data_IF_456142294782
#
_entry.id   IF_456142294782
#
_cell.length_a   1.000
_cell.length_b   1.000
_cell.length_c   1.000
_cell.angle_alpha   90.00
_cell.angle_beta   90.00
_cell.angle_gamma   90.00
#
_symmetry.space_group_name_H-M   'P 1'
#
loop_
_entity.id
_entity.type
_entity.pdbx_description
1 polymer ?
#
# COMPACT_ATOMS: atom_id res chain seq x y z
N UNK A 1 39.44 -0.91 -25.16
CA UNK A 1 38.46 -0.64 -24.06
C UNK A 1 38.00 0.88 -24.61
N UNK A 2 38.89 2.05 -25.51
CA UNK A 2 38.69 3.06 -25.44
C UNK A 2 37.61 3.15 -26.55
N UNK A 3 37.00 2.70 -27.52
CA UNK A 3 36.49 2.89 -28.86
C UNK A 3 34.83 2.70 -28.67
N UNK A 4 34.56 2.08 -27.16
CA UNK A 4 32.78 2.00 -27.05
C UNK A 4 32.35 3.35 -26.39
N UNK A 5 32.81 4.26 -26.53
CA UNK A 5 32.49 5.73 -25.69
C UNK A 5 32.28 6.90 -26.79
N UNK A 6 32.64 6.67 -28.11
CA UNK A 6 32.70 7.01 -29.32
C UNK A 6 31.15 8.00 -28.80
N UNK A 7 30.61 8.98 -29.26
CA UNK A 7 29.28 9.67 -29.13
C UNK A 7 29.24 9.54 -30.67
N UNK A 8 27.56 8.85 -30.51
CA UNK A 8 27.00 8.87 -32.00
C UNK A 8 26.96 9.92 -32.82
N UNK A 9 27.23 10.01 -34.23
CA UNK A 9 27.16 11.19 -34.61
C UNK A 9 25.84 11.68 -35.07
N UNK A 10 25.78 12.84 -35.54
CA UNK A 10 24.25 13.49 -35.89
C UNK A 10 24.08 12.94 -37.12
N UNK A 11 24.73 11.93 -37.80
CA UNK A 11 24.11 11.28 -39.58
C UNK A 11 23.46 9.84 -38.67
N UNK A 12 24.25 9.64 -37.83
CA UNK A 12 23.82 8.53 -37.42
C UNK A 12 22.20 8.10 -37.05
N UNK A 13 21.78 9.49 -36.31
CA UNK A 13 20.94 9.44 -36.00
C UNK A 13 19.72 9.77 -36.80
N UNK A 14 20.22 10.38 -37.86
CA UNK A 14 19.17 10.82 -39.10
C UNK A 14 19.14 9.15 -39.59
N UNK A 15 20.47 8.61 -39.98
CA UNK A 15 19.80 7.42 -40.53
C UNK A 15 19.26 6.15 -39.78
N UNK A 16 19.05 6.16 -38.29
CA UNK A 16 18.29 5.99 -37.20
C UNK A 16 16.83 6.33 -37.92
N UNK A 17 16.42 7.51 -37.72
CA UNK A 17 14.81 8.44 -37.66
C UNK A 17 14.77 7.67 -39.45
N UNK A 18 15.32 8.17 -40.25
CA UNK A 18 15.04 7.57 -41.52
C UNK A 18 14.46 5.94 -41.87
N UNK A 19 14.93 4.97 -40.55
CA UNK A 19 14.28 3.16 -40.74
C UNK A 19 12.96 3.98 -39.88
N UNK A 20 12.11 4.50 -39.91
CA UNK A 20 10.58 4.78 -39.06
C UNK A 20 9.62 3.49 -39.63
N UNK A 21 9.82 2.84 -40.47
CA UNK A 21 9.21 1.87 -40.42
C UNK A 21 9.91 0.92 -39.89
N UNK A 22 11.15 0.54 -40.28
CA UNK A 22 11.54 -0.63 -39.43
C UNK A 22 11.29 -0.67 -37.74
N UNK A 23 11.62 0.71 -37.06
CA UNK A 23 10.82 0.91 -35.80
C UNK A 23 9.58 0.89 -35.50
N UNK A 24 8.51 1.04 -36.73
CA UNK A 24 7.10 0.77 -36.24
C UNK A 24 6.94 -1.01 -35.95
N UNK A 25 7.56 -1.68 -36.86
CA UNK A 25 7.51 -3.03 -37.02
C UNK A 25 8.18 -3.60 -35.74
N UNK A 26 9.23 -3.24 -35.16
CA UNK A 26 10.54 -3.97 -33.94
C UNK A 26 8.91 -3.43 -32.25
N UNK A 27 8.08 -1.87 -33.04
CA UNK A 27 7.73 -1.92 -31.81
C UNK A 27 6.05 -2.35 -31.75
N UNK A 28 5.77 -2.67 -32.85
CA UNK A 28 4.43 -3.84 -33.28
C UNK A 28 4.85 -5.12 -32.49
N UNK A 29 6.16 -5.97 -32.92
CA UNK A 29 6.28 -7.02 -32.23
C UNK A 29 6.95 -7.32 -31.10
N UNK A 30 7.37 -6.19 -30.33
CA UNK A 30 7.44 -6.05 -29.20
C UNK A 30 6.36 -5.77 -28.34
N UNK A 31 5.35 -4.78 -28.96
CA UNK A 31 4.04 -4.86 -28.29
C UNK A 31 3.36 -6.43 -28.36
N UNK A 32 3.12 -7.06 -29.46
CA UNK A 32 2.47 -8.05 -29.44
C UNK A 32 3.32 -9.31 -28.57
N UNK A 33 4.54 -9.28 -28.22
CA UNK A 33 5.19 -10.01 -27.51
C UNK A 33 4.91 -9.56 -25.97
N UNK A 34 4.62 -8.22 -25.80
CA UNK A 34 4.07 -7.86 -24.22
C UNK A 34 2.70 -8.33 -24.03
N UNK A 35 1.64 -8.33 -25.24
CA UNK A 35 0.75 -8.29 -24.64
C UNK A 35 0.08 -10.64 -24.70
N UNK A 36 1.36 -11.02 -25.54
CA UNK A 36 1.57 -12.78 -25.22
C UNK A 36 1.75 -12.20 -23.70
N UNK A 37 2.87 -12.05 -23.03
CA UNK A 37 3.31 -12.22 -21.76
C UNK A 37 1.92 -11.34 -21.20
N UNK A 38 1.41 -11.02 -20.78
CA UNK A 38 -0.06 -10.80 -20.42
C UNK A 38 -1.30 -11.60 -20.37
N UNK A 39 -1.11 -12.44 -21.53
CA UNK A 39 -1.95 -13.80 -21.17
C UNK A 39 -1.38 -14.99 -20.70
N UNK A 40 0.00 -15.20 -20.88
CA UNK A 40 0.46 -16.49 -20.72
C UNK A 40 0.84 -15.96 -18.80
N UNK A 41 1.02 -15.07 -17.97
CA UNK A 41 1.31 -14.86 -17.21
C UNK A 41 0.68 -13.25 -16.60
N UNK A 42 -0.32 -13.38 -16.85
CA UNK A 42 -1.34 -12.53 -16.29
C UNK A 42 -1.06 -12.24 -14.35
N UNK A 43 -0.90 -10.47 -14.65
CA UNK A 43 -0.79 -9.98 -13.31
C UNK A 43 -1.67 -10.32 -12.52
N UNK A 44 -1.25 -10.05 -10.90
CA UNK A 44 -2.23 -10.47 -10.04
C UNK A 44 -3.42 -9.31 -9.77
N UNK A 45 -4.53 -9.59 -9.49
CA UNK A 45 -5.69 -8.80 -9.12
C UNK A 45 -5.54 -7.79 -7.46
N UNK A 46 -5.29 -7.08 -7.64
CA UNK A 46 -5.65 -5.98 -6.59
C UNK A 46 -6.69 -5.46 -6.08
N UNK A 47 -7.30 -5.74 -4.60
CA UNK A 47 -8.53 -5.00 -4.29
C UNK A 47 -8.06 -4.51 -3.30
N UNK A 48 -9.19 -2.97 -3.14
CA UNK A 48 -9.11 -1.95 -2.37
C UNK A 48 -10.03 -2.09 -1.26
N UNK A 49 -10.06 -2.37 0.12
CA UNK A 49 -11.29 -1.76 1.12
C UNK A 49 -10.51 -0.42 1.65
N UNK A 50 -11.87 0.26 2.41
CA UNK A 50 -11.42 1.90 2.84
C UNK A 50 -12.31 1.31 3.84
N UNK A 51 -11.67 2.44 4.74
CA UNK A 51 -11.77 2.51 6.02
C UNK A 51 -11.40 4.35 6.42
N UNK A 52 -12.50 4.57 6.82
CA UNK A 52 -12.23 6.09 7.32
C UNK A 52 -12.32 6.39 8.54
N UNK A 53 -10.80 7.20 8.84
CA UNK A 53 -10.63 7.26 10.57
C UNK A 53 -10.58 8.49 10.69
N UNK A 54 -11.33 9.50 11.26
CA UNK A 54 -11.48 10.82 11.62
C UNK A 54 -11.14 10.94 13.43
N UNK A 55 -10.43 11.86 13.88
CA UNK A 55 -10.51 12.79 14.82
C UNK A 55 -10.97 13.95 15.36
N UNK A 56 -11.72 13.79 16.36
CA UNK A 56 -12.48 14.91 17.15
C UNK A 56 -11.95 15.75 17.73
N UNK A 57 -11.11 16.67 16.33
CA UNK A 57 -10.08 17.61 17.18
C UNK A 57 -10.66 18.70 18.59
N UNK A 58 -11.83 18.99 18.26
CA UNK A 58 -12.57 20.04 19.06
C UNK A 58 -12.14 19.46 20.19
N UNK A 59 -12.46 18.04 20.81
CA UNK A 59 -12.54 17.22 22.25
C UNK A 59 -11.18 17.17 22.42
N UNK A 60 -10.25 16.43 21.37
CA UNK A 60 -8.91 15.92 21.80
C UNK A 60 -7.64 17.47 21.72
N UNK A 61 -8.08 17.82 21.07
CA UNK A 61 -6.47 19.35 21.21
C UNK A 61 -6.85 20.19 22.57
N UNK A 62 -7.75 20.49 23.47
CA UNK A 62 -8.01 21.13 24.75
C UNK A 62 -6.67 20.22 25.57
N UNK A 63 -7.04 18.89 26.03
CA UNK A 63 -6.53 18.15 26.51
C UNK A 63 -4.90 17.37 26.26
N UNK A 64 -4.81 17.82 25.00
CA UNK A 64 -3.27 17.37 24.71
C UNK A 64 -2.52 18.16 25.19
N UNK A 65 -1.20 17.84 25.44
CA UNK A 65 0.43 18.47 25.63
C UNK A 65 0.67 18.52 24.20
N UNK A 66 0.70 18.91 22.95
CA UNK A 66 1.32 18.86 22.13
C UNK A 66 1.15 20.50 21.64
N UNK A 67 1.79 21.06 21.36
CA UNK A 67 1.66 22.63 21.04
C UNK A 67 1.12 22.83 19.44
N UNK A 68 1.76 21.87 18.57
CA UNK A 68 1.32 21.50 17.34
C UNK A 68 0.13 20.62 16.82
N UNK A 69 -0.18 20.61 15.88
CA UNK A 69 -1.41 19.93 15.80
C UNK A 69 -0.89 18.93 14.50
N UNK A 70 0.18 19.57 14.20
CA UNK A 70 0.66 18.65 12.89
C UNK A 70 1.08 17.19 13.78
N UNK A 71 2.51 17.78 14.64
CA UNK A 71 2.48 16.61 15.62
C UNK A 71 2.29 15.95 16.01
N UNK A 72 0.61 16.25 16.73
CA UNK A 72 -0.41 15.31 16.93
C UNK A 72 -1.18 14.69 16.17
N UNK A 73 -1.43 14.68 14.83
CA UNK A 73 -1.66 14.14 13.97
C UNK A 73 -1.09 12.97 13.40
N UNK A 74 0.43 13.50 13.28
CA UNK A 74 1.12 12.10 13.07
C UNK A 74 1.91 11.00 13.71
N UNK A 75 1.67 11.30 15.41
CA UNK A 75 1.71 10.45 16.19
C UNK A 75 0.69 9.51 15.99
N UNK A 76 -0.51 10.29 16.35
CA UNK A 76 -2.53 9.67 16.31
C UNK A 76 -2.20 8.59 14.65
N UNK A 77 -1.54 8.93 13.96
CA UNK A 77 -1.93 8.31 12.39
C UNK A 77 -1.13 6.68 12.28
N UNK A 78 0.38 7.49 12.93
CA UNK A 78 1.44 6.52 13.44
C UNK A 78 0.73 5.23 14.20
N UNK A 79 0.24 5.33 15.45
CA UNK A 79 -0.97 4.60 16.05
C UNK A 79 -1.94 3.40 15.26
N UNK A 80 -2.54 4.37 14.57
CA UNK A 80 -3.41 3.10 13.49
C UNK A 80 -3.01 2.61 13.26
N UNK A 81 -1.79 3.16 11.87
CA UNK A 81 -0.91 2.12 11.36
C UNK A 81 -0.67 1.15 11.93
N UNK A 82 0.28 1.41 13.11
CA UNK A 82 0.51 0.01 13.95
C UNK A 82 -0.32 -0.60 14.22
N UNK A 83 -1.47 -0.31 14.52
CA UNK A 83 -2.73 -1.29 14.87
C UNK A 83 -3.38 -2.16 13.59
N UNK A 84 -3.02 -1.45 12.31
CA UNK A 84 -3.16 -2.19 10.98
C UNK A 84 -1.85 -2.96 10.46
N UNK A 85 -1.43 -3.12 11.63
CA UNK A 85 -0.11 -4.13 11.13
C UNK A 85 0.41 -5.21 12.40
N UNK A 86 0.02 -4.67 13.10
CA UNK A 86 -0.33 -5.43 14.60
C UNK A 86 -0.47 -7.33 14.70
N UNK A 87 0.33 -7.74 15.17
CA UNK A 87 0.07 -9.31 15.45
C UNK A 87 -1.36 -9.82 15.43
N UNK A 88 -1.74 -9.33 16.29
CA UNK A 88 -3.39 -9.50 16.70
C UNK A 88 -4.34 -9.52 15.54
N UNK A 89 -4.04 -8.19 14.93
CA UNK A 89 -5.04 -8.06 13.39
C UNK A 89 -4.47 -9.07 12.45
N UNK A 90 -3.22 -8.86 12.17
CA UNK A 90 -3.29 -10.43 11.03
C UNK A 90 -3.08 -11.79 11.56
N UNK A 91 -3.42 -12.21 12.56
CA UNK A 91 -3.99 -12.85 13.08
C UNK A 91 -5.29 -13.63 12.99
N UNK A 92 -5.79 -12.67 13.08
CA UNK A 92 -7.62 -12.21 12.81
C UNK A 92 -7.71 -12.32 11.04
N UNK A 93 -6.72 -12.14 10.56
CA UNK A 93 -7.04 -12.15 9.12
C UNK A 93 -6.19 -13.49 8.64
N UNK A 94 -5.80 -13.99 9.06
CA UNK A 94 -4.89 -15.35 8.96
C UNK A 94 -6.09 -16.56 9.21
N UNK A 95 -6.28 -16.30 10.87
CA UNK A 95 -7.77 -17.19 10.80
C UNK A 95 -8.82 -17.06 9.64
N UNK A 96 -9.10 -16.20 9.35
CA UNK A 96 -10.27 -16.07 8.71
C UNK A 96 -10.16 -16.23 7.07
N UNK A 97 -8.69 -16.66 6.36
CA UNK A 97 -8.91 -16.48 4.92
C UNK A 97 -7.93 -17.55 4.80
N UNK A 98 -6.78 -18.15 5.66
CA UNK A 98 -6.14 -19.60 5.81
C UNK A 98 -4.86 -19.20 5.21
N UNK A 99 -4.30 -17.93 5.54
CA UNK A 99 -2.57 -17.49 4.94
C UNK A 99 -1.69 -17.36 6.21
N UNK A 100 -0.81 -17.43 5.95
CA UNK A 100 0.11 -17.08 7.47
C UNK A 100 0.86 -15.73 7.10
N UNK A 101 0.72 -15.81 8.74
CA UNK A 101 0.98 -14.15 8.94
C UNK A 101 1.92 -13.48 7.91
N UNK A 102 3.37 -14.49 8.13
CA UNK A 102 4.27 -14.14 7.08
C UNK A 102 3.71 -14.27 5.53
N UNK A 103 3.16 -14.98 5.01
CA UNK A 103 2.52 -14.86 3.88
C UNK A 103 1.86 -13.56 3.70
N UNK A 104 0.86 -13.10 4.75
CA UNK A 104 0.30 -11.52 4.69
C UNK A 104 1.30 -10.57 4.51
N UNK A 105 2.18 -10.76 5.25
CA UNK A 105 3.79 -9.43 5.00
C UNK A 105 4.35 -9.44 3.99
N UNK A 106 4.74 -11.00 3.51
CA UNK A 106 5.38 -11.04 2.40
C UNK A 106 5.04 -10.48 0.56
N UNK A 107 4.25 -8.82 1.45
CA UNK A 107 3.66 -8.15 -0.39
C UNK A 107 2.42 -8.76 -0.80
N UNK A 108 1.55 -9.65 0.05
CA UNK A 108 0.20 -9.99 0.03
C UNK A 108 -0.78 -8.80 0.07
N UNK A 109 -0.54 -7.97 1.53
CA UNK A 109 -1.05 -6.89 1.76
C UNK A 109 -0.23 -5.34 1.37
N UNK A 110 -0.79 -4.45 1.57
CA UNK A 110 -0.46 -3.06 1.22
C UNK A 110 -1.53 -1.77 1.76
N UNK A 111 -0.62 -0.77 2.64
CA UNK A 111 -1.49 -0.07 3.29
C UNK A 111 -1.33 1.04 3.22
N UNK A 112 -2.57 1.99 2.42
CA UNK A 112 -2.23 3.34 2.19
C UNK A 112 -2.95 4.36 3.09
N UNK A 113 -2.40 5.97 3.01
CA UNK A 113 -3.11 6.72 3.81
C UNK A 113 -3.34 7.88 2.56
N UNK A 114 -4.24 7.82 2.00
CA UNK A 114 -4.10 8.78 0.60
C UNK A 114 -4.20 10.32 1.60
N UNK A 115 -4.65 11.64 0.50
CA UNK A 115 -4.61 13.01 1.27
C UNK A 115 -6.80 12.78 1.26
N UNK A 116 -7.35 11.84 0.95
CA UNK A 116 -8.61 11.87 0.77
C UNK A 116 -8.95 11.44 2.07
N UNK A 117 -8.35 11.25 3.27
CA UNK A 117 -8.71 10.98 4.36
C UNK A 117 -9.04 9.69 4.87
N UNK A 118 -9.00 8.60 3.94
CA UNK A 118 -9.33 7.76 3.73
C UNK A 118 -7.89 6.85 4.26
N UNK A 119 -8.10 5.02 4.95
CA UNK A 119 -7.05 4.40 5.05
C UNK A 119 -7.52 3.25 3.92
N UNK A 120 -6.48 2.94 3.31
CA UNK A 120 -6.71 2.20 2.04
C UNK A 120 -6.16 0.95 2.09
N UNK A 121 -7.03 -0.38 2.32
CA UNK A 121 -6.34 -1.44 2.43
C UNK A 121 -6.09 -2.77 1.11
N UNK A 122 -4.99 -2.41 0.95
CA UNK A 122 -5.11 -3.24 -0.22
C UNK A 122 -4.65 -4.89 -0.48
N UNK A 123 -5.07 -5.83 -1.16
CA UNK A 123 -4.96 -6.71 -0.91
C UNK A 123 -4.58 -7.55 -2.44
N UNK A 124 -3.62 -8.35 -2.79
CA UNK A 124 -3.55 -8.94 -4.28
C UNK A 124 -2.57 -10.69 -3.75
N UNK A 125 -3.71 -11.03 -5.25
CA UNK A 125 -3.50 -12.22 -5.33
C UNK A 125 -4.01 -12.85 -6.96
N UNK A 126 -3.80 -13.80 -7.12
CA UNK A 126 -4.22 -14.26 -8.77
C UNK A 126 -5.42 -14.82 -8.73
N UNK A 127 -6.16 -14.94 -7.89
CA UNK A 127 -7.89 -15.13 -7.62
C UNK A 127 -8.43 -13.96 -7.12
N UNK A 128 -9.04 -13.26 -7.90
CA UNK A 128 -10.11 -12.22 -7.84
C UNK A 128 -10.91 -12.18 -6.66
N UNK A 129 -11.74 -13.51 -6.29
CA UNK A 129 -12.32 -13.74 -5.03
C UNK A 129 -11.58 -13.59 -4.00
N UNK A 130 -10.33 -14.14 -4.00
CA UNK A 130 -9.07 -13.91 -2.46
C UNK A 130 -8.56 -12.86 -2.48
N UNK A 131 -8.73 -12.44 -3.27
CA UNK A 131 -7.48 -10.48 -3.11
C UNK A 131 -9.03 -9.89 -2.01
N UNK A 132 -10.29 -10.14 -2.64
CA UNK A 132 -11.58 -9.44 -2.22
C UNK A 132 -11.80 -9.90 -0.87
N UNK A 133 -11.49 -11.16 -0.57
CA UNK A 133 -11.83 -11.43 0.52
C UNK A 133 -10.76 -11.65 1.79
N UNK A 134 -9.41 -11.27 1.24
CA UNK A 134 -8.23 -10.30 1.93
C UNK A 134 -8.39 -8.97 2.49
N UNK A 135 -8.87 -8.13 1.31
CA UNK A 135 -8.54 -6.59 1.76
C UNK A 135 -10.29 -6.25 2.62
N UNK A 136 -11.15 -6.95 2.65
CA UNK A 136 -11.86 -7.14 3.88
C UNK A 136 -11.75 -7.82 4.64
N UNK A 137 -11.39 -9.33 5.01
CA UNK A 137 -11.03 -9.08 5.92
C UNK A 137 -10.03 -8.43 7.28
N UNK A 138 -8.93 -7.87 5.97
CA UNK A 138 -8.24 -7.28 6.96
C UNK A 138 -8.35 -5.44 7.30
N UNK A 139 -9.41 -5.13 6.51
CA UNK A 139 -9.92 -3.96 6.81
C UNK A 139 -11.11 -3.76 7.94
N UNK A 140 -11.59 -5.49 8.02
CA UNK A 140 -12.58 -5.53 9.24
C UNK A 140 -12.44 -5.97 10.59
N UNK A 141 -10.89 -7.01 10.34
CA UNK A 141 -9.99 -7.12 11.56
C UNK A 141 -9.40 -5.38 11.90
N UNK A 142 -9.17 -4.92 11.49
CA UNK A 142 -8.76 -3.80 11.69
C UNK A 142 -9.35 -2.66 12.49
N UNK A 143 -10.57 -2.59 11.61
CA UNK A 143 -11.50 -1.77 12.25
C UNK A 143 -12.52 -2.43 14.13
N UNK A 144 -12.57 -3.51 13.93
CA UNK A 144 -12.64 -4.45 15.32
C UNK A 144 -11.71 -4.39 16.19
N UNK A 145 -9.76 -4.29 15.81
CA UNK A 145 -9.35 -3.35 16.79
C UNK A 145 -9.34 -2.29 17.34
N UNK A 146 -9.70 -1.35 16.25
CA UNK A 146 -9.78 0.05 16.55
C UNK A 146 -10.76 0.56 17.53
N UNK A 147 -11.99 -0.35 17.29
CA UNK A 147 -13.22 -0.14 18.44
C UNK A 147 -12.83 -0.44 19.46
N UNK A 148 -12.18 -1.85 19.73
CA UNK A 148 -11.65 -2.35 21.07
C UNK A 148 -10.93 -1.47 21.88
N UNK A 149 -9.96 -0.81 20.88
CA UNK A 149 -8.93 -0.02 21.35
C UNK A 149 -9.79 1.71 21.90
N UNK A 150 -10.63 1.93 21.37
CA UNK A 150 -11.68 3.14 21.45
C UNK A 150 -12.60 2.80 22.71
N UNK A 151 -12.71 1.36 22.77
CA UNK A 151 -13.71 1.40 24.22
C UNK A 151 -12.65 1.13 25.67
N UNK A 152 -11.66 0.76 25.47
CA UNK A 152 -10.67 0.40 26.70
C UNK A 152 -10.31 2.00 26.79
N UNK A 153 -9.79 2.81 25.81
CA UNK A 153 -9.59 3.80 25.93
C UNK A 153 -10.59 5.38 26.95
N UNK A 154 -12.04 4.51 26.05
CA UNK A 154 -13.14 5.56 27.02
C UNK A 154 -12.63 4.78 28.32
N UNK A 155 -12.93 3.50 28.51
CA UNK A 155 -13.12 3.14 29.96
C UNK A 155 -12.12 3.57 31.01
N UNK A 156 -10.41 3.86 29.96
CA UNK A 156 -9.35 4.18 31.32
C UNK A 156 -9.47 5.39 31.30
N UNK A 157 -10.25 6.37 30.59
CA UNK A 157 -10.59 7.86 30.66
C UNK A 157 -11.40 8.10 31.62
N UNK A 158 -12.59 7.23 32.05
CA UNK A 158 -13.66 7.27 33.22
C UNK A 158 -12.79 6.82 34.31
N UNK A 159 -12.28 5.78 34.26
CA UNK A 159 -11.54 5.16 36.03
C UNK A 159 -10.30 5.98 36.09
N UNK A 160 -9.46 6.78 35.48
CA UNK A 160 -8.41 7.78 35.81
C UNK A 160 -9.61 9.32 36.13
N UNK A 161 -10.67 9.43 35.90
CA UNK A 161 -11.34 10.59 36.64
C UNK A 161 -12.15 10.00 37.70
N UNK A 162 -12.65 9.23 37.97
CA UNK A 162 -12.88 8.57 39.35
C UNK A 162 -11.79 8.17 40.00
N UNK A 163 -10.52 7.87 40.31
CA UNK A 163 -9.53 8.03 40.96
C UNK A 163 -9.11 9.34 41.68
N UNK A 164 -9.27 10.28 40.38
CA UNK A 164 -8.68 11.60 40.74
C UNK A 164 -10.10 12.26 41.43
N UNK A 165 -11.04 11.70 41.96
CA UNK A 165 -12.27 11.92 42.87
C UNK A 165 -11.65 10.88 43.87
N UNK A 166 -11.45 10.23 44.15
CA UNK A 166 -11.08 8.91 45.06
C UNK A 166 -9.24 8.61 45.04
N UNK A 167 -8.52 8.95 45.35
CA UNK A 167 -7.11 8.90 45.23
C UNK A 167 -6.77 7.56 46.41
N UNK A 168 -7.10 7.30 46.29
CA UNK A 168 -6.97 5.83 47.53
C UNK A 168 -7.64 4.62 47.44
N UNK A 169 -8.50 4.68 46.54
CA UNK A 169 -9.12 3.27 45.75
C UNK A 169 -7.97 2.59 44.83
N UNK A 170 -7.63 1.30 46.10
CA UNK A 170 -6.41 0.60 45.21
C UNK A 170 -7.57 -0.26 44.27
N UNK A 171 -8.41 -0.52 44.10
CA UNK A 171 -9.28 -1.49 43.43
C UNK A 171 -9.54 -0.17 41.79
N UNK A 172 -9.36 1.17 41.53
CA UNK A 172 -9.15 1.78 41.03
C UNK A 172 -8.11 1.90 40.33
N UNK A 173 -6.97 2.05 41.11
CA UNK A 173 -5.49 1.52 40.55
C UNK A 173 -5.07 0.43 39.56
N UNK A 174 -5.72 -0.59 40.18
CA UNK A 174 -5.63 -2.14 40.05
C UNK A 174 -6.31 -1.72 38.37
N UNK A 175 -7.78 -1.37 38.23
CA UNK A 175 -8.38 -1.59 36.84
C UNK A 175 -7.42 -0.54 35.64
N UNK A 176 -7.25 0.68 36.36
CA UNK A 176 -6.19 1.51 35.44
C UNK A 176 -5.38 0.84 34.90
N UNK A 177 -4.24 0.44 35.63
CA UNK A 177 -3.35 -1.12 35.24
C UNK A 177 -3.84 -1.81 34.33
N UNK A 178 -4.37 -2.57 34.58
CA UNK A 178 -4.90 -3.99 33.48
C UNK A 178 -5.74 -2.68 32.32
N UNK A 179 -6.28 -1.81 32.10
CA UNK A 179 -6.84 -1.13 31.05
C UNK A 179 -5.24 -0.26 30.33
N UNK A 180 -4.37 0.00 31.19
CA UNK A 180 -3.25 0.97 30.74
C UNK A 180 -2.35 -0.71 30.07
N UNK A 181 -2.52 -1.89 30.14
CA UNK A 181 -1.95 -2.52 29.85
C UNK A 181 -2.68 -3.51 28.63
N UNK A 182 -3.80 -3.33 28.60
CA UNK A 182 -4.93 -3.39 27.00
C UNK A 182 -4.76 -2.27 26.14
N UNK A 183 -4.54 -0.85 25.96
CA UNK A 183 -4.05 0.19 25.46
C UNK A 183 -2.94 -0.30 24.45
N UNK A 184 -4.22 0.42 23.41
CA UNK A 184 -3.51 0.36 21.95
C UNK A 184 -2.84 1.65 21.93
N UNK A 185 -2.71 2.35 22.71
CA UNK A 185 -2.83 4.05 22.81
C UNK A 185 -3.54 4.61 22.24
N UNK A 186 -4.43 4.19 21.71
CA UNK A 186 -5.28 5.00 20.62
C UNK A 186 -6.66 5.82 22.03
N UNK A 187 -6.89 7.55 21.53
CA UNK A 187 -7.71 8.12 21.96
C UNK A 187 -9.00 7.73 22.05
N UNK A 188 -9.94 8.16 23.39
CA UNK A 188 -11.46 7.64 23.13
C UNK A 188 -11.65 9.05 21.56
N UNK A 189 -11.13 10.41 21.77
CA UNK A 189 -12.04 10.62 20.57
C UNK A 189 -12.26 10.83 18.56
N UNK A 190 -11.18 9.28 18.64
CA UNK A 190 -10.97 8.65 17.45
C UNK A 190 -12.25 7.82 16.99
N UNK A 191 -12.79 8.51 15.85
CA UNK A 191 -13.92 7.81 15.28
C UNK A 191 -13.38 7.13 14.11
N UNK A 192 -13.87 5.49 13.76
CA UNK A 192 -13.83 4.54 12.42
C UNK A 192 -15.16 4.57 12.22
N UNK A 193 -15.20 4.61 10.56
CA UNK A 193 -16.20 4.15 10.01
C UNK A 193 -15.83 3.35 9.07
N UNK A 194 -16.38 2.13 8.69
CA UNK A 194 -15.80 1.09 7.37
C UNK A 194 -16.96 1.60 6.04
N UNK A 195 -16.03 2.44 4.71
CA UNK A 195 -16.11 3.22 4.22
C UNK A 195 -17.00 1.63 3.15
N UNK A 196 -15.84 1.26 2.89
CA UNK A 196 -16.33 0.36 1.19
C UNK A 196 -14.89 -1.24 2.02
N UNK A 197 -16.07 -2.23 2.59
CA UNK A 197 -15.52 -3.75 2.60
C UNK A 197 -16.35 -4.96 2.00
N UNK A 198 -17.58 -4.27 1.34
CA UNK A 198 -18.17 -5.51 0.54
C UNK A 198 -18.31 -5.08 -0.57
N UNK A 199 -18.42 -6.20 -1.75
CA UNK A 199 -18.37 -5.94 -3.38
C UNK A 199 -17.79 -5.16 -3.68
N UNK A 200 -16.17 -5.84 -3.79
CA UNK A 200 -15.22 -4.90 -3.53
C UNK A 200 -14.32 -5.06 -5.23
N UNK A 201 -14.37 -4.02 -6.04
CA UNK A 201 -13.89 -4.19 -7.43
C UNK A 201 -12.85 -4.61 -7.75
N UNK A 202 -11.83 -5.82 -8.45
CA UNK A 202 -11.38 -6.16 -8.36
C UNK A 202 -10.51 -5.99 -9.33
N UNK A 203 -9.37 -5.27 -9.99
CA UNK A 203 -8.64 -5.16 -10.70
C UNK A 203 -7.46 -5.14 -10.67
N UNK A 204 -6.52 -5.78 -12.35
CA UNK A 204 -5.55 -6.34 -12.35
C UNK A 204 -4.37 -5.16 -11.71
N UNK A 205 -3.42 -5.49 -11.30
CA UNK A 205 -2.24 -4.70 -10.72
C UNK A 205 -1.80 -4.27 -12.08
N UNK A 206 -1.73 -4.21 -13.09
CA UNK A 206 -1.33 -3.61 -14.29
C UNK A 206 -2.24 -4.19 -15.63
N UNK A 207 -2.67 -2.85 -16.70
CA UNK A 207 -3.45 -3.07 -17.59
C UNK A 207 -2.39 -3.81 -18.79
N UNK A 208 -3.06 -4.44 -19.53
CA UNK A 208 -2.55 -5.44 -21.30
C UNK A 208 -2.20 -3.53 -21.46
N UNK A 209 -2.59 -3.00 -21.58
CA UNK A 209 -1.75 -1.65 -22.17
C UNK A 209 -0.78 -1.59 -21.99
N UNK A 210 -0.07 -1.61 -20.43
CA UNK A 210 1.33 -1.40 -19.89
C UNK A 210 2.34 -2.69 -20.48
N UNK A 211 2.12 -3.20 -20.72
CA UNK A 211 2.67 -4.97 -20.83
C UNK A 211 2.66 -4.64 -22.29
N UNK A 212 2.20 -3.91 -23.37
CA UNK A 212 2.03 -3.45 -24.56
C UNK A 212 3.04 -2.83 -24.80
N UNK A 213 2.96 -1.55 -24.18
CA UNK A 213 3.84 -0.55 -24.48
C UNK A 213 5.53 -0.76 -23.37
N UNK A 214 5.18 -1.66 -22.65
CA UNK A 214 6.90 -2.26 -21.86
C UNK A 214 7.66 -2.99 -23.65
N UNK A 215 6.51 -4.06 -23.66
CA UNK A 215 7.08 -4.83 -24.41
C UNK A 215 7.63 -4.12 -25.79
N UNK A 216 6.94 -3.06 -26.25
CA UNK A 216 7.59 -2.29 -27.14
C UNK A 216 8.54 -1.31 -27.24
N UNK A 217 8.36 -1.08 -25.87
CA UNK A 217 9.78 0.17 -25.80
C UNK A 217 10.66 -0.77 -25.19
N UNK A 218 10.51 -2.04 -24.50
CA UNK A 218 11.97 -3.23 -24.30
C UNK A 218 12.74 -3.32 -25.98
N UNK A 219 11.36 -3.80 -26.74
CA UNK A 219 12.38 -4.59 -28.26
C UNK A 219 12.64 -3.10 -29.00
N UNK A 220 12.56 -1.32 -28.99
CA UNK A 220 13.01 -0.77 -29.47
C UNK A 220 14.37 -0.24 -28.79
N UNK A 221 14.55 -0.55 -27.19
CA UNK A 221 15.46 -0.07 -26.51
C UNK A 221 17.17 -1.49 -27.31
N UNK A 222 16.44 -2.51 -27.46
CA UNK A 222 17.15 -3.55 -27.81
C UNK A 222 17.52 -3.02 -28.95
N UNK A 223 16.51 -3.19 -30.42
CA UNK A 223 16.89 -2.69 -31.81
C UNK A 223 17.73 -1.64 -31.61
N UNK A 224 18.10 -0.45 -31.04
CA UNK A 224 18.91 0.46 -30.77
C UNK A 224 20.09 0.10 -30.53
N UNK A 225 19.85 -0.22 -29.42
CA UNK A 225 21.64 -1.08 -29.21
C UNK A 225 22.14 -2.20 -29.99
N UNK A 226 21.55 -3.08 -30.61
CA UNK A 226 21.95 -3.79 -31.92
C UNK A 226 22.47 -2.43 -32.94
N UNK A 227 21.76 -1.85 -33.30
CA UNK A 227 22.36 -1.37 -34.31
C UNK A 227 23.51 -0.56 -34.16
N UNK A 228 23.75 0.13 -33.05
CA UNK A 228 24.66 0.97 -33.01
C UNK A 228 25.53 0.50 -32.65
N UNK A 229 25.64 -1.07 -32.04
CA UNK A 229 26.99 -1.97 -31.83
C UNK A 229 27.36 -2.57 -33.28
N UNK A 230 26.32 -2.89 -34.79
CA UNK A 230 26.76 -2.84 -35.58
C UNK A 230 27.19 -2.12 -36.76
N UNK A 231 26.76 -0.47 -36.38
CA UNK A 231 27.64 0.78 -36.81
C UNK A 231 28.93 0.70 -37.12
N UNK A 232 29.40 0.58 -35.12
CA UNK A 232 30.43 0.56 -34.47
C UNK A 232 31.54 -0.12 -35.07
N UNK A 233 30.97 -1.42 -35.18
CA UNK A 233 31.93 -2.28 -35.81
C UNK A 233 32.14 -2.10 -37.58
N UNK A 234 31.63 -1.86 -38.07
CA UNK A 234 32.25 -1.32 -39.86
C UNK A 234 32.86 -0.17 -39.53
N UNK A 235 32.81 0.86 -38.59
CA UNK A 235 33.89 1.79 -38.69
C UNK A 235 34.84 1.50 -37.74
N UNK A 236 35.55 0.28 -38.10
CA UNK A 236 36.59 0.09 -37.00
C UNK A 236 37.80 -0.45 -38.30
N UNK A 237 38.81 -0.09 -38.76
CA UNK A 237 39.52 -0.26 -39.68
C UNK A 237 40.70 -1.41 -39.26
#
# INVERSE_FOLDING_TARGET
MKTLLSSPSFDDLIRLLRAWRFWLLVALLGGLLGAAVYFIAPPDFRVRATVVVTFNMEKAWPVNSDKELFYYLERESRKVWEVAWADATLQQVADETGFSVLELRSGKLELTQPQDGGWHFYATDPQAAVAAKLASAWAGAFSAQIHQGIETAVALDAARKALAVNPQDAKLQASISELEAKSLGITPELQISLAQAKDLPAERKSSLGMYVLAGAALLLAIGALLILFFLHKENVP
#
